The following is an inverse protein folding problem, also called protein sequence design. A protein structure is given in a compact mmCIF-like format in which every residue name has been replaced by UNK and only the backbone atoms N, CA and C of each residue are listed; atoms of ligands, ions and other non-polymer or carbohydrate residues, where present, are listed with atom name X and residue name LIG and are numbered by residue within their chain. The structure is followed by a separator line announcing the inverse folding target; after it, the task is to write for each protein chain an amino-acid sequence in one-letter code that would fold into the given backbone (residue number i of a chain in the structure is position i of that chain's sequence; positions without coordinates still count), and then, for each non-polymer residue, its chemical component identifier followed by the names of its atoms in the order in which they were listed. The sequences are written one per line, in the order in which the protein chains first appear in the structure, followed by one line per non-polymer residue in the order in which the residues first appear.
data_IF_543331190514
#
_entry.id   IF_543331190514
#
_cell.length_a   1.000
_cell.length_b   1.000
_cell.length_c   1.000
_cell.angle_alpha   90.00
_cell.angle_beta   90.00
_cell.angle_gamma   90.00
#
_symmetry.space_group_name_H-M   'P 1'
#
loop_
_entity.id
_entity.type
_entity.pdbx_description
1 polymer ?
#
# COMPACT_ATOMS: atom_id res chain seq x y z
N UNK A 1 -30.03 0.55 -8.50
CA UNK A 1 -30.58 -0.84 -7.80
C UNK A 1 -29.34 -1.53 -8.66
N UNK A 2 -28.25 -2.33 -8.23
CA UNK A 2 -27.78 -3.44 -8.91
C UNK A 2 -27.99 -4.74 -8.79
N UNK A 3 -28.50 -5.61 -10.53
CA UNK A 3 -28.53 -6.45 -10.68
C UNK A 3 -27.69 -7.52 -10.82
N UNK A 4 -27.41 -8.38 -10.16
CA UNK A 4 -26.60 -9.57 -11.06
C UNK A 4 -27.42 -10.86 -11.50
N UNK A 5 -27.41 -11.54 -12.19
CA UNK A 5 -27.49 -12.84 -12.71
C UNK A 5 -27.50 -14.21 -11.66
N UNK A 6 -28.61 -14.72 -10.74
CA UNK A 6 -28.27 -15.58 -9.58
C UNK A 6 -28.15 -16.23 -10.23
N UNK A 7 -28.66 -16.95 -11.32
CA UNK A 7 -28.83 -18.67 -11.92
C UNK A 7 -29.53 -19.45 -11.05
N UNK A 8 -30.77 -18.80 -10.71
CA UNK A 8 -31.87 -19.40 -9.64
C UNK A 8 -32.81 -19.87 -10.46
N UNK A 9 -33.81 -20.82 -10.40
CA UNK A 9 -34.90 -20.84 -11.18
C UNK A 9 -36.27 -19.39 -11.21
N UNK A 10 -36.04 -18.99 -10.30
CA UNK A 10 -36.66 -17.73 -10.05
C UNK A 10 -35.90 -16.38 -10.57
N UNK A 11 -35.19 -16.46 -11.20
CA UNK A 11 -33.85 -15.57 -11.72
C UNK A 11 -34.78 -14.00 -12.71
N UNK A 12 -35.83 -14.72 -13.71
CA UNK A 12 -36.07 -13.96 -14.65
C UNK A 12 -37.39 -13.38 -13.81
N UNK A 13 -38.32 -13.64 -12.83
CA UNK A 13 -39.29 -12.89 -11.93
C UNK A 13 -38.63 -12.26 -10.64
N UNK A 14 -37.47 -12.49 -10.41
CA UNK A 14 -37.26 -11.21 -9.45
C UNK A 14 -36.85 -10.02 -10.50
N UNK A 15 -35.76 -10.39 -11.41
CA UNK A 15 -35.51 -9.27 -12.44
C UNK A 15 -36.09 -8.57 -12.46
N UNK A 16 -37.45 -9.04 -13.06
CA UNK A 16 -39.01 -8.46 -13.36
C UNK A 16 -39.28 -7.44 -12.34
N UNK A 17 -39.32 -8.02 -11.03
CA UNK A 17 -39.52 -7.54 -9.76
C UNK A 17 -38.46 -6.26 -9.09
N UNK A 18 -37.65 -6.69 -9.63
CA UNK A 18 -36.38 -5.68 -9.27
C UNK A 18 -36.45 -4.13 -10.63
N UNK A 19 -36.92 -4.51 -11.67
CA UNK A 19 -37.29 -3.53 -12.74
C UNK A 19 -38.53 -2.99 -12.67
N UNK A 20 -39.39 -3.23 -11.72
CA UNK A 20 -40.73 -2.64 -11.01
C UNK A 20 -40.59 -1.88 -9.82
N UNK A 21 -39.32 -2.43 -8.96
CA UNK A 21 -38.73 -1.54 -8.13
C UNK A 21 -38.16 -0.37 -8.45
N UNK A 22 -37.47 -0.60 -9.64
CA UNK A 22 -36.63 0.68 -10.69
C UNK A 22 -37.98 1.48 -11.12
N UNK A 23 -38.25 2.14 -10.52
CA UNK A 23 -39.52 2.92 -10.69
C UNK A 23 -38.82 4.51 -11.48
N UNK A 24 -39.46 5.86 -11.30
CA UNK A 24 -39.24 6.67 -11.65
C UNK A 24 -37.96 7.37 -11.09
N UNK A 25 -37.68 7.11 -9.71
CA UNK A 25 -36.69 7.44 -9.20
C UNK A 25 -35.41 6.82 -8.85
N UNK A 26 -35.68 5.31 -9.35
CA UNK A 26 -34.18 4.03 -8.93
C UNK A 26 -34.28 3.87 -10.26
N UNK A 27 -32.60 3.55 -10.88
CA UNK A 27 -32.41 2.89 -11.98
C UNK A 27 -31.91 1.48 -11.60
N UNK A 28 -32.37 0.84 -12.22
CA UNK A 28 -31.73 -0.43 -12.62
C UNK A 28 -30.54 -0.56 -13.01
N UNK A 29 -29.27 -1.70 -12.65
CA UNK A 29 -27.93 -1.48 -13.33
C UNK A 29 -27.63 -2.81 -13.11
N UNK A 30 -27.43 -2.97 -14.10
CA UNK A 30 -26.97 -4.90 -14.62
C UNK A 30 -25.51 -4.24 -13.99
N UNK A 31 -25.08 -5.88 -13.28
CA UNK A 31 -23.80 -5.87 -13.05
C UNK A 31 -23.66 -7.76 -12.88
N UNK A 32 -22.51 -8.08 -12.69
CA UNK A 32 -22.52 -9.65 -12.90
C UNK A 32 -21.34 -9.84 -10.68
N UNK A 33 -21.35 -9.07 -10.23
CA UNK A 33 -20.68 -9.46 -8.63
C UNK A 33 -19.26 -9.94 -9.02
N UNK A 34 -18.37 -9.73 -9.73
CA UNK A 34 -17.29 -10.30 -10.24
C UNK A 34 -16.53 -10.79 -9.09
N UNK A 35 -15.89 -11.66 -8.89
CA UNK A 35 -15.00 -12.44 -7.95
C UNK A 35 -13.08 -13.07 -8.26
N UNK A 36 -13.19 -12.85 -10.02
CA UNK A 36 -12.56 -13.36 -10.57
C UNK A 36 -12.48 -13.13 -12.45
N UNK A 37 -11.40 -12.50 -13.08
CA UNK A 37 -10.85 -12.46 -14.02
C UNK A 37 -11.81 -13.23 -15.48
N UNK A 38 -11.45 -14.84 -14.89
CA UNK A 38 -12.13 -15.44 -15.83
C UNK A 38 -12.12 -17.12 -15.15
N UNK A 39 -13.36 -17.34 -16.02
CA UNK A 39 -13.95 -19.15 -15.92
C UNK A 39 -13.01 -19.96 -15.06
N UNK A 40 -11.95 -20.12 -15.51
CA UNK A 40 -10.55 -20.89 -14.72
C UNK A 40 -10.15 -20.77 -13.74
N UNK A 41 -10.25 -19.59 -13.14
CA UNK A 41 -9.93 -18.90 -11.52
C UNK A 41 -11.28 -19.65 -10.74
N UNK A 42 -12.45 -20.41 -11.18
CA UNK A 42 -13.42 -20.98 -10.10
C UNK A 42 -12.71 -21.68 -8.61
N UNK A 43 -11.60 -22.67 -9.39
CA UNK A 43 -11.30 -23.26 -7.94
C UNK A 43 -10.34 -22.51 -7.14
N UNK A 44 -9.64 -21.82 -7.65
CA UNK A 44 -8.61 -20.71 -6.90
C UNK A 44 -9.75 -19.56 -5.62
N UNK A 45 -10.89 -19.91 -6.43
CA UNK A 45 -11.46 -18.35 -5.23
C UNK A 45 -12.18 -19.28 -4.30
N UNK A 46 -12.66 -20.73 -5.16
CA UNK A 46 -13.21 -21.73 -4.01
C UNK A 46 -12.10 -21.95 -2.88
N UNK A 47 -11.31 -22.08 -3.02
CA UNK A 47 -9.92 -22.12 -2.08
C UNK A 47 -9.67 -21.21 -1.02
N UNK A 48 -9.52 -20.07 -1.90
CA UNK A 48 -9.46 -18.65 -1.00
C UNK A 48 -10.92 -18.56 -0.29
N UNK A 49 -12.19 -18.47 -0.60
CA UNK A 49 -13.19 -19.09 0.26
C UNK A 49 -13.24 -19.77 1.70
N UNK A 50 -12.41 -20.86 1.21
CA UNK A 50 -12.30 -22.41 2.05
C UNK A 50 -11.37 -21.74 3.18
N UNK A 51 -9.95 -20.71 2.66
CA UNK A 51 -8.93 -20.10 3.67
C UNK A 51 -9.76 -19.52 4.43
N UNK A 52 -10.41 -18.32 4.05
CA UNK A 52 -11.09 -17.22 4.98
C UNK A 52 -12.31 -17.91 5.98
N UNK A 53 -12.83 -19.17 5.40
CA UNK A 53 -13.76 -19.99 6.99
C UNK A 53 -13.09 -20.66 7.38
N UNK A 54 -11.75 -21.27 7.68
CA UNK A 54 -10.91 -22.15 7.58
C UNK A 54 -11.28 -23.47 8.05
N UNK A 55 -12.38 -23.63 6.64
CA UNK A 55 -12.39 -24.90 6.38
C UNK A 55 -11.75 -25.87 5.17
N UNK A 56 -12.30 -26.88 4.70
CA UNK A 56 -11.68 -27.72 3.89
C UNK A 56 -12.82 -27.23 2.42
N UNK A 57 -12.33 -27.87 0.96
CA UNK A 57 -13.42 -28.58 0.14
C UNK A 57 -14.50 -28.97 0.27
N UNK A 58 -14.21 -30.01 0.93
CA UNK A 58 -15.08 -30.95 1.24
C UNK A 58 -16.12 -30.55 2.30
N UNK A 59 -15.74 -29.59 3.49
CA UNK A 59 -16.49 -29.30 4.54
C UNK A 59 -17.19 -28.00 4.46
N UNK A 60 -16.98 -27.23 3.38
CA UNK A 60 -17.42 -26.00 2.27
C UNK A 60 -18.80 -25.47 2.84
N UNK A 61 -19.33 -26.92 2.23
CA UNK A 61 -21.05 -26.70 1.99
C UNK A 61 -21.86 -25.94 0.93
N UNK A 62 -22.80 -24.96 1.32
CA UNK A 62 -22.88 -23.86 1.62
C UNK A 62 -22.24 -22.58 1.52
N UNK A 63 -21.40 -22.51 1.71
CA UNK A 63 -20.24 -21.45 1.62
C UNK A 63 -19.41 -21.09 0.45
N UNK A 64 -19.75 -22.03 -0.25
CA UNK A 64 -19.24 -21.71 -1.87
C UNK A 64 -20.26 -21.23 -2.88
N UNK A 65 -19.99 -20.82 -3.65
CA UNK A 65 -21.17 -19.93 -4.60
C UNK A 65 -21.42 -21.22 -5.54
N UNK A 66 -22.94 -20.87 -5.82
CA UNK A 66 -23.47 -22.14 -6.42
C UNK A 66 -23.44 -22.26 -8.06
N UNK A 67 -22.71 -21.51 -8.43
CA UNK A 67 -22.22 -21.29 -10.08
C UNK A 67 -20.78 -20.61 -9.99
N UNK A 68 -20.06 -20.90 -11.31
CA UNK A 68 -18.80 -20.86 -11.79
C UNK A 68 -18.99 -19.29 -12.54
N UNK A 69 -20.41 -18.72 -12.70
CA UNK A 69 -20.54 -17.98 -13.81
C UNK A 69 -20.05 -16.22 -13.08
N UNK A 70 -19.40 -16.03 -11.62
CA UNK A 70 -18.71 -14.92 -11.16
C UNK A 70 -17.39 -14.07 -11.69
N UNK A 71 -17.27 -14.49 -12.98
CA UNK A 71 -15.91 -13.96 -14.06
C UNK A 71 -16.76 -12.98 -14.63
N UNK A 72 -15.50 -12.08 -15.20
CA UNK A 72 -15.83 -10.92 -15.90
C UNK A 72 -16.01 -11.42 -17.47
N UNK A 73 -17.63 -11.21 -17.49
CA UNK A 73 -17.82 -11.22 -18.66
C UNK A 73 -18.41 -10.63 -19.80
N UNK A 74 -17.63 -10.18 -21.00
CA UNK A 74 -17.87 -9.86 -22.28
C UNK A 74 -19.25 -9.37 -22.38
N UNK A 75 -19.55 -7.90 -22.84
CA UNK A 75 -20.43 -7.08 -23.55
C UNK A 75 -21.49 -8.19 -23.66
N UNK A 76 -21.34 -8.79 -24.83
CA UNK A 76 -22.41 -9.22 -25.50
C UNK A 76 -22.96 -10.32 -24.73
N UNK A 77 -22.31 -11.21 -24.01
CA UNK A 77 -22.89 -12.42 -22.86
C UNK A 77 -23.28 -11.11 -21.99
N UNK A 78 -23.52 -10.19 -21.55
CA UNK A 78 -24.63 -9.33 -20.40
C UNK A 78 -25.37 -8.86 -20.70
N UNK A 79 -25.20 -8.61 -22.51
CA UNK A 79 -26.53 -8.07 -23.33
C UNK A 79 -27.43 -9.59 -23.41
N UNK A 80 -27.44 -10.72 -23.82
CA UNK A 80 -27.88 -11.94 -24.13
C UNK A 80 -28.47 -11.95 -22.12
N UNK A 81 -27.71 -11.99 -20.91
CA UNK A 81 -28.56 -12.27 -19.44
C UNK A 81 -29.45 -11.37 -19.19
N UNK A 82 -29.41 -10.19 -19.73
CA UNK A 82 -30.10 -9.19 -19.93
C UNK A 82 -31.23 -8.39 -20.42
N UNK A 83 -31.28 -9.63 -21.59
CA UNK A 83 -32.62 -9.31 -22.43
C UNK A 83 -33.79 -8.73 -21.81
N UNK A 84 -34.22 -7.92 -22.53
CA UNK A 84 -35.72 -7.38 -21.27
C UNK A 84 -35.64 -6.56 -21.00
N UNK A 85 -34.46 -6.24 -20.38
CA UNK A 85 -33.65 -4.88 -19.43
C UNK A 85 -32.55 -4.27 -20.34
N UNK A 86 -32.67 -4.22 -21.00
CA UNK A 86 -31.38 -3.43 -22.02
C UNK A 86 -31.21 -1.31 -21.12
N UNK A 87 -32.17 -1.51 -20.82
CA UNK A 87 -32.00 -0.06 -20.07
C UNK A 87 -31.22 -0.18 -18.63
N UNK A 88 -31.15 -1.55 -18.38
CA UNK A 88 -30.42 -2.02 -17.20
C UNK A 88 -28.64 -1.65 -17.63
N UNK A 89 -28.47 -2.26 -18.73
CA UNK A 89 -27.10 -2.07 -19.17
C UNK A 89 -26.55 -0.87 -19.70
N UNK A 90 -27.43 0.10 -20.84
CA UNK A 90 -27.09 1.58 -20.97
C UNK A 90 -27.20 2.45 -19.42
N UNK A 91 -27.69 1.91 -18.11
CA UNK A 91 -27.30 2.93 -17.00
C UNK A 91 -26.05 2.46 -16.61
N UNK A 92 -24.99 1.68 -16.99
CA UNK A 92 -24.03 1.65 -17.02
C UNK A 92 -22.85 2.77 -17.44
N UNK A 93 -22.78 2.57 -18.42
CA UNK A 93 -22.78 3.71 -19.00
C UNK A 93 -22.65 5.09 -18.92
N UNK A 94 -24.12 5.29 -18.50
CA UNK A 94 -24.33 6.99 -17.87
C UNK A 94 -23.71 7.16 -16.50
N UNK A 95 -23.45 6.02 -16.12
CA UNK A 95 -22.38 5.77 -13.98
C UNK A 95 -21.21 6.56 -14.27
N UNK A 96 -20.81 5.94 -15.35
CA UNK A 96 -19.44 5.95 -15.96
C UNK A 96 -18.81 7.48 -16.36
N UNK A 97 -19.82 7.97 -17.28
CA UNK A 97 -19.70 9.26 -17.88
C UNK A 97 -20.22 10.14 -16.34
N UNK A 98 -20.57 9.72 -15.61
CA UNK A 98 -21.00 11.02 -14.45
C UNK A 98 -19.56 10.80 -13.83
N UNK A 99 -18.52 9.71 -13.44
CA UNK A 99 -17.82 9.74 -12.91
C UNK A 99 -16.53 10.88 -13.48
N UNK A 100 -16.82 11.87 -12.85
CA UNK A 100 -15.18 12.54 -12.96
C UNK A 100 -13.93 12.36 -12.38
N UNK A 101 -14.31 11.84 -10.99
CA UNK A 101 -13.28 11.73 -9.84
C UNK A 101 -11.97 10.39 -10.77
N UNK A 102 -10.47 11.06 -10.45
CA UNK A 102 -9.24 10.23 -10.92
C UNK A 102 -8.18 10.26 -9.92
N UNK A 103 -7.42 9.10 -9.47
CA UNK A 103 -6.12 9.15 -8.73
C UNK A 103 -5.35 10.68 -8.60
N UNK A 104 -5.39 11.00 -9.81
CA UNK A 104 -4.77 12.66 -9.92
C UNK A 104 -5.51 13.47 -9.40
N UNK A 105 -6.53 14.34 -8.93
CA UNK A 105 -7.41 14.82 -8.06
C UNK A 105 -7.10 15.08 -6.92
N UNK A 106 -6.01 13.68 -6.05
CA UNK A 106 -5.87 13.83 -5.65
C UNK A 106 -4.42 14.66 -5.07
N UNK A 107 -4.64 15.66 -4.29
CA UNK A 107 -3.39 16.57 -3.76
C UNK A 107 -2.96 15.84 -2.56
N UNK A 108 -1.59 15.84 -2.10
CA UNK A 108 -0.86 15.16 -1.20
C UNK A 108 -0.06 17.09 -0.63
N UNK A 109 -0.44 17.17 0.35
CA UNK A 109 0.15 18.53 1.37
C UNK A 109 0.66 18.28 2.76
N UNK A 110 1.76 18.11 2.54
CA UNK A 110 2.81 18.37 3.86
C UNK A 110 2.26 19.42 5.26
N UNK A 111 1.81 18.78 6.30
CA UNK A 111 1.48 19.94 7.82
C UNK A 111 1.83 21.02 8.03
N UNK A 112 1.35 21.85 8.07
CA UNK A 112 1.77 23.25 8.87
C UNK A 112 3.00 22.86 9.81
N UNK A 113 4.12 23.09 9.86
CA UNK A 113 4.84 23.71 11.00
C UNK A 113 4.78 24.91 11.75
N UNK A 114 4.47 24.96 12.94
CA UNK A 114 4.66 26.71 13.57
C UNK A 114 6.31 26.90 12.62
N UNK A 115 5.64 28.35 12.27
CA UNK A 115 6.75 29.48 11.60
C UNK A 115 6.33 30.95 12.65
N UNK A 116 7.24 31.55 12.97
CA UNK A 116 7.26 32.61 13.74
C UNK A 116 6.61 34.25 12.68
N UNK A 117 5.80 34.38 13.53
CA UNK A 117 4.74 35.47 13.06
C UNK A 117 5.51 36.51 12.10
N UNK A 118 4.95 36.51 11.39
CA UNK A 118 5.07 37.29 9.65
C UNK A 118 6.60 36.83 9.08
N UNK A 119 6.87 35.76 9.42
CA UNK A 119 7.82 34.50 8.35
C UNK A 119 6.63 33.35 7.31
N UNK A 120 7.80 33.53 6.52
CA UNK A 120 6.86 32.49 5.27
C UNK A 120 7.73 30.74 6.10
N UNK A 121 7.53 29.62 5.41
CA UNK A 121 7.83 28.71 6.07
C UNK A 121 9.62 28.53 5.06
N UNK A 122 9.97 28.82 4.09
CA UNK A 122 11.23 29.14 3.63
C UNK A 122 12.04 30.07 4.13
N UNK A 123 11.69 31.39 5.01
CA UNK A 123 12.37 32.24 5.20
C UNK A 123 12.73 31.36 6.62
N UNK A 124 11.49 30.76 7.29
CA UNK A 124 12.29 30.06 8.77
C UNK A 124 13.08 28.76 8.72
N UNK A 125 13.19 28.06 7.54
CA UNK A 125 14.06 27.49 7.02
C UNK A 125 15.18 27.43 6.82
N UNK A 126 15.31 28.97 5.87
CA UNK A 126 16.77 29.76 6.12
C UNK A 126 16.78 29.82 7.48
N UNK A 127 16.59 30.49 8.49
CA UNK A 127 16.96 30.91 9.62
C UNK A 127 17.33 29.79 10.31
N UNK A 128 16.88 28.59 10.57
CA UNK A 128 16.63 27.74 11.08
C UNK A 128 18.70 26.64 10.25
N UNK A 129 18.49 26.79 8.86
CA UNK A 129 19.74 26.54 8.65
C UNK A 129 21.15 27.83 8.66
N UNK A 130 20.91 28.56 8.69
CA UNK A 130 21.75 29.51 8.82
C UNK A 130 22.42 29.30 10.34
N UNK A 131 21.29 29.12 11.09
CA UNK A 131 22.20 29.57 12.72
C UNK A 131 22.86 27.83 12.94
N UNK A 132 21.96 26.74 12.74
CA UNK A 132 22.79 24.87 12.76
C UNK A 132 23.88 25.58 11.96
N UNK A 133 24.21 25.63 10.52
CA UNK A 133 25.25 25.83 10.15
C UNK A 133 26.57 26.72 10.71
N UNK A 134 26.17 28.11 11.54
CA UNK A 134 27.05 28.73 12.17
C UNK A 134 27.13 27.10 13.54
N UNK A 135 26.69 27.04 14.30
CA UNK A 135 26.69 25.93 15.09
C UNK A 135 27.81 24.87 14.78
N UNK A 136 27.93 24.33 13.18
CA UNK A 136 28.53 23.38 12.99
C UNK A 136 30.04 23.49 12.77
N UNK A 137 29.95 24.90 12.30
CA UNK A 137 31.59 25.63 11.69
C UNK A 137 31.66 26.83 12.68
N UNK A 138 32.16 26.76 14.00
CA UNK A 138 32.42 27.38 15.10
C UNK A 138 33.32 28.82 14.46
N UNK A 139 34.24 27.88 13.39
CA UNK A 139 35.18 29.08 12.78
C UNK A 139 34.92 29.62 11.13
N UNK A 140 33.68 29.93 11.48
CA UNK A 140 32.86 29.98 10.28
C UNK A 140 32.43 29.37 9.52
N UNK A 141 31.32 29.15 8.92
CA UNK A 141 31.06 28.87 7.70
C UNK A 141 31.73 28.78 6.01
N UNK A 142 32.57 27.98 6.02
CA UNK A 142 33.23 27.97 4.60
C UNK A 142 32.21 28.66 3.23
N UNK A 143 32.86 29.44 2.64
CA UNK A 143 32.42 30.20 1.51
C UNK A 143 31.83 29.44 0.68
N UNK A 144 32.20 28.14 0.06
CA UNK A 144 31.86 26.91 -0.65
C UNK A 144 30.42 26.47 -0.14
N UNK A 145 30.55 25.82 1.54
CA UNK A 145 29.18 25.76 2.18
C UNK A 145 27.84 26.52 1.98
N UNK A 146 28.83 27.90 2.18
CA UNK A 146 27.59 28.70 2.44
C UNK A 146 26.62 28.95 0.72
N UNK A 147 27.65 28.83 -0.33
CA UNK A 147 27.16 28.85 -2.05
C UNK A 147 26.39 27.63 -1.82
N UNK A 148 26.51 26.65 -1.20
CA UNK A 148 25.54 25.06 -1.25
C UNK A 148 24.37 25.34 -0.42
N UNK A 149 24.53 25.86 0.69
CA UNK A 149 23.45 25.96 1.43
C UNK A 149 22.18 27.45 0.54
N UNK A 150 22.63 28.45 0.35
CA UNK A 150 22.55 29.15 -0.42
C UNK A 150 21.20 28.59 -2.06
N UNK A 151 22.18 27.51 -2.57
CA UNK A 151 21.54 26.77 -3.95
C UNK A 151 20.09 25.89 -3.61
N UNK A 152 20.82 25.27 -2.13
CA UNK A 152 20.10 24.23 -1.69
C UNK A 152 18.84 24.77 -0.91
N UNK A 153 18.73 25.81 -0.82
CA UNK A 153 17.26 26.91 -0.32
C UNK A 153 16.10 27.44 -1.20
N UNK A 154 17.48 28.14 -2.19
CA UNK A 154 16.40 28.46 -3.62
C UNK A 154 15.81 27.32 -4.11
N UNK A 155 16.68 26.19 -4.55
CA UNK A 155 15.15 25.33 -5.20
C UNK A 155 14.05 24.53 -4.31
N UNK A 156 14.84 24.55 -2.79
CA UNK A 156 13.70 24.09 -2.11
C UNK A 156 12.27 24.90 -2.30
N UNK A 157 12.65 26.13 -2.29
CA UNK A 157 11.61 26.93 -2.35
C UNK A 157 11.16 27.00 -3.71
N UNK A 158 11.71 26.75 -4.80
CA UNK A 158 11.33 26.65 -5.89
C UNK A 158 9.90 25.57 -6.22
N UNK A 159 10.59 24.47 -5.70
CA UNK A 159 9.69 23.45 -5.32
C UNK A 159 8.35 23.42 -4.48
N UNK A 160 8.65 23.80 -3.76
CA UNK A 160 7.55 24.02 -2.27
C UNK A 160 7.94 23.13 -1.24
N UNK A 161 9.20 22.25 -0.91
CA UNK A 161 9.73 21.85 0.15
C UNK A 161 9.94 22.18 1.34
N UNK A 162 10.07 23.42 1.93
CA UNK A 162 10.13 24.13 3.08
C UNK A 162 9.85 23.57 3.79
N UNK A 163 8.30 23.26 3.64
CA UNK A 163 7.21 22.58 4.77
C UNK A 163 7.97 20.97 5.14
N UNK A 164 8.21 20.57 4.35
CA UNK A 164 9.06 19.16 4.56
C UNK A 164 10.01 18.71 5.35
N UNK A 165 10.76 19.82 5.03
CA UNK A 165 12.29 20.07 5.52
C UNK A 165 12.04 20.73 7.09
N UNK A 166 11.11 21.57 7.42
CA UNK A 166 10.80 21.54 9.12
C UNK A 166 10.12 20.70 9.71
N UNK A 167 9.31 19.62 9.12
CA UNK A 167 8.52 18.76 9.58
C UNK A 167 9.50 17.69 10.13
N UNK A 168 10.81 17.21 8.95
CA UNK A 168 11.45 16.70 9.33
C UNK A 168 12.48 17.27 10.66
N UNK A 169 12.80 18.75 10.45
CA UNK A 169 13.69 18.95 11.73
C UNK A 169 13.00 18.72 12.75
N UNK A 170 11.71 19.00 12.87
CA UNK A 170 11.00 18.89 14.41
C UNK A 170 10.72 17.57 15.07
N UNK A 171 10.72 16.46 13.92
CA UNK A 171 10.79 15.05 14.55
C UNK A 171 12.32 15.15 15.11
N UNK A 172 13.48 15.02 14.23
CA UNK A 172 14.53 14.81 14.87
C UNK A 172 14.81 15.88 15.49
N UNK A 173 14.82 17.44 15.93
CA UNK A 173 14.85 18.09 17.23
C UNK A 173 14.22 17.32 18.23
N UNK A 174 13.08 16.65 18.47
CA UNK A 174 12.31 16.29 19.24
C UNK A 174 13.30 14.80 20.14
N UNK A 175 13.68 13.90 18.94
CA UNK A 175 14.40 12.94 19.21
C UNK A 175 15.69 13.24 19.95
N UNK A 176 16.70 14.70 19.25
CA UNK A 176 17.93 14.98 20.25
C UNK A 176 17.30 15.65 21.28
N UNK A 177 16.54 16.01 21.47
CA UNK A 177 16.06 16.66 23.07
C UNK A 177 15.79 14.90 24.00
N UNK A 178 15.04 14.44 23.71
CA UNK A 178 15.23 12.65 24.43
C UNK A 178 16.54 12.10 24.29
N UNK A 179 17.56 12.29 23.89
CA UNK A 179 18.92 11.83 23.74
C UNK A 179 18.35 10.25 22.98
N UNK A 180 17.36 10.53 22.10
CA UNK A 180 16.88 9.08 20.98
C UNK A 180 18.16 9.11 20.08
N UNK A 181 18.46 8.14 19.70
CA UNK A 181 19.78 8.61 18.75
C UNK A 181 19.25 8.74 17.40
N UNK A 182 19.38 9.34 16.39
CA UNK A 182 18.91 9.53 15.08
C UNK A 182 19.85 10.12 13.85
N UNK A 183 19.67 9.48 12.89
CA UNK A 183 20.64 9.40 11.77
C UNK A 183 19.66 9.88 9.96
N UNK A 184 19.80 10.58 9.27
CA UNK A 184 19.33 10.75 8.14
C UNK A 184 20.35 9.70 7.10
N UNK A 185 19.44 8.66 6.53
CA UNK A 185 20.45 7.66 5.44
C UNK A 185 19.80 8.52 4.30
N UNK A 186 20.35 7.67 3.22
CA UNK A 186 19.97 7.92 1.50
C UNK A 186 20.43 9.23 1.20
N UNK A 187 19.62 9.67 0.30
CA UNK A 187 20.21 10.63 -0.42
C UNK A 187 20.18 12.39 0.25
N UNK A 188 19.29 12.07 1.63
CA UNK A 188 19.23 13.30 2.52
C UNK A 188 21.03 13.72 2.99
N UNK A 189 21.87 12.48 3.14
CA UNK A 189 23.43 12.60 3.27
C UNK A 189 23.80 14.07 2.82
N UNK A 190 23.28 14.31 0.89
CA UNK A 190 24.41 14.84 0.11
C UNK A 190 23.68 16.59 0.30
N UNK A 191 23.04 16.55 1.55
CA UNK A 191 22.14 18.17 1.72
C UNK A 191 23.08 19.00 2.60
N UNK A 192 23.76 19.92 2.36
CA UNK A 192 24.51 21.01 3.05
C UNK A 192 22.80 21.67 3.91
N UNK A 193 22.07 21.85 4.06
CA UNK A 193 20.82 21.76 4.66
C UNK A 193 20.67 20.83 5.64
N UNK A 194 20.26 19.56 5.20
CA UNK A 194 19.90 18.79 6.04
C UNK A 194 21.46 18.38 7.27
N UNK A 195 22.88 18.86 6.84
CA UNK A 195 23.58 18.68 8.03
C UNK A 195 23.68 19.70 8.63
N UNK A 196 23.36 20.91 8.07
CA UNK A 196 23.13 22.64 9.24
C UNK A 196 22.19 22.27 10.13
N UNK A 197 20.83 21.50 9.40
CA UNK A 197 19.64 21.20 10.99
C UNK A 197 19.95 19.97 11.67
N UNK A 198 20.50 19.19 11.04
CA UNK A 198 21.35 17.79 12.31
C UNK A 198 20.52 17.33 12.00
N UNK A 199 19.85 17.04 10.63
CA UNK A 199 19.29 15.61 9.92
C UNK A 199 20.30 14.77 9.73
N UNK A 200 21.36 14.90 9.09
CA UNK A 200 22.57 13.81 8.79
C UNK A 200 23.55 14.60 9.41
N UNK A 201 24.41 14.02 9.61
CA UNK A 201 25.88 14.11 10.47
C UNK A 201 27.14 13.88 8.99
N UNK A 202 26.98 13.78 8.41
CA UNK A 202 27.74 14.02 7.36
C UNK A 202 28.13 15.33 6.61
N UNK A 203 29.56 15.76 6.76
CA UNK A 203 30.34 17.00 6.38
C UNK A 203 30.21 16.96 4.99
N UNK A 204 29.42 18.34 4.37
CA UNK A 204 29.28 18.39 2.93
C UNK A 204 30.94 18.86 2.17
N UNK A 205 31.61 19.42 3.21
CA UNK A 205 33.24 19.88 3.23
C UNK A 205 33.45 18.89 3.09
N UNK A 206 33.60 17.91 3.24
CA UNK A 206 34.37 16.61 3.55
C UNK A 206 34.26 15.61 2.09
N UNK A 207 33.06 15.68 1.49
CA UNK A 207 32.60 15.01 0.31
C UNK A 207 32.54 15.38 -0.94
N UNK A 208 32.30 14.93 -2.15
CA UNK A 208 31.61 15.51 -3.51
C UNK A 208 30.27 15.32 -3.39
N UNK A 209 29.54 15.79 -3.25
CA UNK A 209 27.47 15.39 -3.15
C UNK A 209 27.13 15.87 -3.85
N UNK A 210 26.33 14.97 -5.32
CA UNK A 210 25.73 15.45 -5.80
C UNK A 210 24.45 15.75 -5.26
N UNK A 211 24.14 16.86 -4.96
CA UNK A 211 23.11 17.01 -4.38
C UNK A 211 21.30 17.45 -5.37
N UNK A 212 21.72 16.98 -6.67
CA UNK A 212 20.80 17.46 -7.55
C UNK A 212 20.07 15.32 -7.67
N UNK A 213 20.61 14.74 -7.61
CA UNK A 213 20.49 13.17 -7.04
C UNK A 213 19.44 13.37 -6.13
N UNK A 214 19.40 14.09 -4.80
CA UNK A 214 18.44 14.10 -4.19
C UNK A 214 16.86 15.29 -3.74
N UNK A 215 17.05 16.28 -4.72
CA UNK A 215 16.29 17.08 -5.50
C UNK A 215 16.49 17.38 -6.63
N UNK A 216 15.55 17.19 -7.26
CA UNK A 216 15.42 16.79 -9.12
C UNK A 216 14.21 17.83 -9.27
N UNK A 217 14.42 18.70 -10.43
CA UNK A 217 13.33 19.89 -10.79
C UNK A 217 12.57 18.96 -11.71
N UNK A 218 13.25 17.36 -12.55
CA UNK A 218 12.66 16.74 -13.11
C UNK A 218 11.83 15.71 -12.96
N UNK A 219 12.31 15.26 -11.59
CA UNK A 219 11.21 14.18 -11.48
C UNK A 219 10.06 14.81 -10.66
N UNK A 220 9.46 16.16 -10.23
CA UNK A 220 7.98 16.29 -9.99
C UNK A 220 7.55 15.87 -8.52
N UNK A 221 9.05 14.73 -7.80
CA UNK A 221 8.34 14.31 -6.80
C UNK A 221 9.33 14.78 -5.43
N UNK A 222 8.71 14.98 -4.31
CA UNK A 222 9.77 15.18 -3.24
C UNK A 222 10.63 14.58 -2.53
N UNK A 223 11.60 14.75 -2.28
CA UNK A 223 12.77 14.41 -2.18
C UNK A 223 12.76 13.29 -0.54
N UNK A 224 13.16 12.20 -0.82
CA UNK A 224 13.20 11.23 0.48
C UNK A 224 14.31 11.46 1.76
N UNK A 225 13.51 11.92 2.49
CA UNK A 225 14.41 12.00 3.55
C UNK A 225 14.00 11.11 4.99
N UNK A 226 14.51 10.05 4.44
CA UNK A 226 14.50 8.61 5.47
C UNK A 226 15.54 9.23 6.94
N UNK A 227 15.18 8.91 8.15
CA UNK A 227 15.68 8.97 9.04
C UNK A 227 15.45 7.78 9.77
N UNK A 228 16.38 7.16 10.52
CA UNK A 228 16.89 6.05 11.31
C UNK A 228 16.68 6.74 12.40
N UNK A 229 16.04 5.80 13.53
CA UNK A 229 15.67 6.32 15.11
C UNK A 229 16.18 4.86 15.94
N UNK A 230 16.86 4.69 16.97
CA UNK A 230 16.92 3.85 17.82
C UNK A 230 16.26 2.66 18.29
N UNK A 231 16.14 1.60 17.70
CA UNK A 231 15.10 0.45 17.53
C UNK A 231 14.31 0.92 18.72
N UNK A 232 14.99 0.94 20.12
CA UNK A 232 14.41 0.31 21.16
C UNK A 232 13.15 1.59 21.86
N UNK A 233 13.57 2.80 21.25
CA UNK A 233 12.84 3.92 21.62
C UNK A 233 12.24 4.43 20.27
N UNK A 234 12.00 3.87 19.28
CA UNK A 234 11.10 4.46 18.39
C UNK A 234 9.88 4.40 18.44
N UNK A 235 9.32 3.82 19.50
CA UNK A 235 8.02 4.06 20.10
C UNK A 235 7.94 5.71 20.51
N UNK A 236 9.09 6.00 21.27
CA UNK A 236 8.59 7.48 21.74
C UNK A 236 8.14 8.44 20.58
N UNK A 237 9.38 8.53 19.35
CA UNK A 237 8.94 9.44 18.19
C UNK A 237 7.48 9.18 17.24
N UNK A 238 7.01 8.14 17.74
CA UNK A 238 5.82 7.63 17.08
C UNK A 238 4.81 8.23 17.70
N UNK A 239 4.91 7.70 18.90
CA UNK A 239 3.85 8.73 19.95
C UNK A 239 3.87 10.14 19.50
N UNK A 240 4.95 10.72 20.22
CA UNK A 240 5.63 12.26 19.32
C UNK A 240 4.56 12.70 18.38
N UNK A 241 5.01 12.13 17.16
CA UNK A 241 3.96 12.26 16.15
C UNK A 241 2.73 12.76 15.83
N UNK A 242 2.16 11.18 16.47
CA UNK A 242 0.79 11.16 16.88
C UNK A 242 0.06 12.19 17.96
N UNK A 243 1.18 12.32 18.75
CA UNK A 243 -0.04 13.75 20.24
C UNK A 243 0.68 15.41 19.31
N UNK A 244 1.43 15.48 18.65
CA UNK A 244 1.44 16.85 17.85
C UNK A 244 0.32 16.81 16.37
N UNK A 245 0.19 15.69 15.79
CA UNK A 245 -0.29 16.13 14.33
C UNK A 245 -1.89 15.88 14.70
N UNK A 246 -2.18 14.68 15.47
CA UNK A 246 -3.20 13.65 15.93
C UNK A 246 -3.52 12.67 14.82
N UNK A 247 -4.10 11.52 15.19
CA UNK A 247 -4.67 10.62 14.40
C UNK A 247 -5.67 11.12 13.11
N UNK A 248 -5.87 11.90 12.97
CA UNK A 248 -7.03 12.42 11.82
C UNK A 248 -5.91 12.72 10.98
N UNK A 249 -4.60 13.11 10.96
CA UNK A 249 -3.48 13.66 10.39
C UNK A 249 -2.60 12.87 10.04
N UNK A 250 -2.26 11.99 10.89
CA UNK A 250 -1.25 11.17 10.97
C UNK A 250 -1.59 9.94 11.43
N UNK A 251 -0.81 8.58 10.60
CA UNK A 251 -1.14 7.35 9.89
C UNK A 251 0.06 6.88 9.94
N UNK A 252 0.33 5.40 10.14
CA UNK A 252 1.26 4.27 10.08
C UNK A 252 0.92 3.66 8.87
N UNK A 253 1.54 3.85 7.79
CA UNK A 253 1.33 3.17 6.53
C UNK A 253 1.09 1.85 6.61
N UNK A 254 0.29 0.98 5.64
CA UNK A 254 -0.12 -0.15 5.56
C UNK A 254 0.63 -0.64 4.64
N UNK A 255 1.28 -1.63 5.30
CA UNK A 255 2.02 -2.77 4.44
C UNK A 255 1.02 -4.19 3.51
N UNK A 256 1.24 -4.50 2.90
CA UNK A 256 0.44 -5.45 2.10
C UNK A 256 1.29 -6.79 1.84
N UNK A 257 1.08 -7.68 2.99
CA UNK A 257 1.62 -9.15 2.89
C UNK A 257 1.06 -9.96 1.60
N UNK A 258 1.74 -10.30 0.73
CA UNK A 258 1.66 -11.37 -0.35
C UNK A 258 1.83 -12.47 -0.16
N UNK A 259 1.36 -13.58 -0.80
CA UNK A 259 1.55 -15.00 -0.77
C UNK A 259 3.10 -15.11 -1.26
N UNK A 260 3.41 -15.65 -0.76
CA UNK A 260 5.35 -16.33 -0.79
C UNK A 260 4.86 -18.03 -1.24
N UNK A 261 6.02 -18.71 -1.80
CA UNK A 261 5.58 -19.96 -1.63
C UNK A 261 5.15 -20.99 -0.92
N UNK A 262 5.80 -20.78 0.21
CA UNK A 262 5.58 -21.89 1.17
C UNK A 262 4.42 -21.15 2.32
N UNK A 263 3.55 -19.94 2.37
CA UNK A 263 2.33 -19.94 3.04
C UNK A 263 1.30 -19.82 2.27
N UNK A 264 1.83 -19.92 0.56
CA UNK A 264 0.33 -20.29 -0.61
C UNK A 264 0.38 -22.05 -0.37
N UNK A 265 0.96 -22.90 -0.23
CA UNK A 265 0.78 -24.14 -0.03
C UNK A 265 0.22 -24.70 0.88
N UNK A 266 1.06 -23.88 1.98
CA UNK A 266 -0.13 -24.05 3.75
C UNK A 266 -1.18 -23.84 3.02
N UNK A 267 -1.97 -22.81 3.07
CA UNK A 267 -3.22 -22.53 3.14
C UNK A 267 -4.11 -23.12 1.99
N UNK A 268 -3.15 -23.19 0.59
CA UNK A 268 -4.16 -23.93 -0.42
C UNK A 268 -4.22 -25.43 0.44
N UNK A 269 -2.94 -25.98 0.50
CA UNK A 269 -3.25 -28.20 0.68
C UNK A 269 -4.15 -27.63 2.42
N UNK A 270 -4.25 -27.17 3.06
CA UNK A 270 -5.26 -27.35 4.45
C UNK A 270 -6.78 -27.10 3.56
N UNK A 271 -6.87 -26.21 2.98
CA UNK A 271 -8.29 -25.84 1.93
C UNK A 271 -9.00 -27.10 1.07
N UNK A 272 -7.67 -27.78 0.87
CA UNK A 272 -7.59 -29.02 -0.10
C UNK A 272 -7.77 -30.39 0.41
N UNK A 273 -7.63 -30.44 2.30
CA UNK A 273 -7.68 -31.10 2.97
C UNK A 273 -6.30 -32.53 2.76
N UNK A 274 -5.47 -31.55 2.48
CA UNK A 274 -4.35 -32.43 2.53
C UNK A 274 -3.40 -33.11 4.00
N UNK A 275 -2.78 -33.95 4.18
CA UNK A 275 -2.46 -34.07 5.40
C UNK A 275 -1.15 -33.55 5.80
N UNK A 276 -1.37 -33.18 6.85
CA UNK A 276 -0.13 -31.40 7.23
C UNK A 276 1.20 -32.21 7.41
N UNK A 277 2.16 -33.59 7.60
CA UNK A 277 3.08 -34.13 6.92
C UNK A 277 3.21 -33.77 5.31
N UNK A 278 2.22 -33.73 4.01
CA UNK A 278 2.47 -33.70 2.81
C UNK A 278 3.03 -32.15 2.71
N UNK A 279 2.07 -31.54 3.47
CA UNK A 279 2.36 -29.88 3.11
C UNK A 279 3.06 -28.97 4.13
N UNK A 280 3.60 -29.86 5.19
CA UNK A 280 4.89 -29.26 5.54
C UNK A 280 6.18 -29.52 4.50
N UNK A 281 6.29 -31.19 4.23
CA UNK A 281 7.09 -31.61 3.33
C UNK A 281 7.09 -30.19 1.74
N UNK A 282 5.85 -30.01 1.43
CA UNK A 282 5.36 -29.35 0.42
C UNK A 282 6.40 -27.79 0.50
N UNK A 283 6.26 -27.49 1.76
CA UNK A 283 6.39 -26.16 2.40
C UNK A 283 7.71 -25.50 2.47
N UNK A 284 8.73 -26.72 2.90
CA UNK A 284 9.91 -27.40 3.12
C UNK A 284 10.59 -26.99 1.85
N UNK A 285 10.20 -27.37 1.00
CA UNK A 285 10.85 -26.64 -1.02
C UNK A 285 10.57 -25.45 -1.53
N UNK A 286 10.12 -24.19 -0.45
CA UNK A 286 9.79 -23.51 -1.02
C UNK A 286 10.93 -21.84 -1.12
N UNK A 287 12.46 -22.38 -0.96
CA UNK A 287 13.52 -21.94 -1.10
C UNK A 287 13.68 -21.93 -2.38
N UNK A 288 13.37 -22.99 -3.33
CA UNK A 288 13.69 -23.56 -4.70
C UNK A 288 13.12 -22.50 -5.90
N UNK A 289 14.37 -21.82 -6.91
CA UNK A 289 13.32 -20.58 -6.94
C UNK A 289 12.82 -21.17 -8.70
N UNK A 290 12.04 -20.02 -9.14
CA UNK A 290 11.68 -20.06 -10.27
C UNK A 290 10.81 -21.78 -10.44
N UNK A 291 11.19 -22.37 -11.94
CA UNK A 291 10.41 -23.70 -12.54
C UNK A 291 11.27 -24.78 -11.70
N UNK A 292 11.71 -24.78 -10.29
CA UNK A 292 12.53 -25.70 -9.80
C UNK A 292 11.61 -26.13 -8.57
N UNK A 293 10.41 -24.68 -8.49
CA UNK A 293 9.72 -24.60 -7.36
C UNK A 293 8.54 -25.78 -7.42
N UNK A 294 8.86 -26.70 -6.66
CA UNK A 294 7.82 -28.18 -6.60
C UNK A 294 7.96 -28.64 -8.16
N UNK A 295 8.51 -28.71 -7.91
CA UNK A 295 9.89 -29.91 -9.74
C UNK A 295 9.49 -31.34 -9.12
N UNK A 296 8.82 -32.27 -10.36
CA UNK A 296 8.39 -33.70 -10.03
C UNK A 296 9.47 -34.62 -9.56
N UNK A 297 10.78 -33.90 -9.87
CA UNK A 297 12.94 -34.38 -9.40
C UNK A 297 12.27 -34.35 -7.52
N UNK A 298 11.44 -33.27 -7.24
CA UNK A 298 11.99 -32.23 -5.65
C UNK A 298 10.71 -33.18 -5.21
N UNK A 299 9.72 -33.67 -5.61
CA UNK A 299 8.43 -34.37 -5.39
C UNK A 299 9.14 -35.44 -4.84
N UNK A 300 9.58 -36.03 -6.15
CA UNK A 300 10.08 -37.40 -6.07
C UNK A 300 11.31 -37.98 -4.85
N UNK A 301 11.90 -37.27 -4.55
CA UNK A 301 13.25 -36.86 -3.54
C UNK A 301 12.73 -37.08 -2.24
N UNK A 302 11.58 -36.29 -2.03
CA UNK A 302 10.95 -35.77 -0.82
C UNK A 302 9.86 -37.10 -0.41
N UNK A 303 9.58 -38.61 -1.25
CA UNK A 303 9.06 -39.47 -1.42
C UNK A 303 7.47 -39.35 -1.34
N UNK A 304 7.07 -38.06 -2.56
CA UNK A 304 5.62 -37.86 -2.98
C UNK A 304 5.61 -38.20 -4.68
N UNK A 305 4.61 -38.82 -4.58
CA UNK A 305 4.36 -39.23 -6.30
C UNK A 305 3.41 -37.74 -6.76
N UNK A 306 4.35 -37.35 -8.08
CA UNK A 306 3.87 -36.44 -8.23
C UNK A 306 3.11 -36.43 -9.57
N UNK A 307 2.35 -37.53 -9.74
CA UNK A 307 1.54 -37.93 -10.55
C UNK A 307 -0.46 -37.85 -9.58
N UNK A 308 -0.09 -37.88 -8.15
CA UNK A 308 -1.27 -38.12 -7.63
C UNK A 308 -2.00 -36.52 -7.59
N UNK A 309 -3.19 -36.67 -7.94
CA UNK A 309 -4.23 -35.87 -8.61
C UNK A 309 -4.14 -34.39 -7.56
N UNK A 310 -4.45 -34.72 -6.15
CA UNK A 310 -4.62 -34.07 -5.21
C UNK A 310 -3.75 -32.55 -5.18
N UNK A 311 -2.06 -33.67 -5.21
CA UNK A 311 -1.16 -33.13 -5.00
C UNK A 311 -1.21 -32.15 -6.42
N UNK A 312 -1.15 -32.37 -7.81
CA UNK A 312 -0.80 -31.41 -8.76
C UNK A 312 -1.61 -30.60 -8.50
N UNK A 313 -3.03 -30.69 -7.99
CA UNK A 313 -3.78 -29.74 -7.98
C UNK A 313 -3.79 -28.37 -6.74
N UNK A 314 -3.14 -29.18 -5.79
CA UNK A 314 -2.49 -28.04 -4.93
C UNK A 314 -1.56 -26.90 -5.07
N UNK A 315 -0.08 -28.14 -6.19
CA UNK A 315 0.66 -27.51 -6.50
C UNK A 315 0.25 -26.28 -7.48
N UNK A 316 -0.77 -26.42 -8.49
CA UNK A 316 -0.73 -25.50 -9.35
C UNK A 316 -1.82 -24.26 -8.51
N UNK A 317 -2.37 -24.86 -7.95
CA UNK A 317 -3.48 -23.64 -7.04
C UNK A 317 -2.67 -22.78 -6.66
N UNK A 318 -1.43 -23.31 -5.60
CA UNK A 318 -0.91 -22.45 -4.74
C UNK A 318 0.41 -22.02 -5.70
N UNK A 319 0.86 -22.11 -6.67
CA UNK A 319 1.62 -21.01 -7.61
C UNK A 319 0.75 -20.06 -8.33
N UNK A 320 -0.86 -20.08 -8.55
CA UNK A 320 -1.22 -19.30 -9.19
C UNK A 320 -1.74 -18.49 -7.30
N UNK A 321 -1.45 -19.10 -6.53
CA UNK A 321 -1.77 -17.93 -5.33
C UNK A 321 -0.83 -17.30 -5.25
N UNK A 322 0.60 -17.53 -5.71
CA UNK A 322 1.81 -16.79 -5.45
C UNK A 322 1.70 -15.15 -5.65
N UNK A 323 1.95 -14.34 -4.99
CA UNK A 323 2.18 -12.90 -4.55
C UNK A 323 1.07 -12.55 -5.61
N UNK A 324 -0.39 -12.86 -5.27
CA UNK A 324 -1.48 -12.29 -4.81
C UNK A 324 -1.41 -11.55 -3.30
N UNK A 325 -2.19 -10.76 -3.10
CA UNK A 325 -2.77 -10.58 -1.30
C UNK A 325 -2.65 -11.03 -0.39
N UNK A 326 -2.62 -11.39 0.52
CA UNK A 326 -2.84 -12.33 1.48
C UNK A 326 -3.42 -11.48 2.38
N UNK A 327 -3.13 -10.58 3.42
CA UNK A 327 -3.27 -9.94 4.45
C UNK A 327 -2.77 -8.50 4.33
N UNK A 328 -3.20 -7.15 5.34
CA UNK A 328 -2.59 -5.99 5.48
C UNK A 328 -1.72 -6.35 6.64
N UNK A 329 -1.09 -5.55 7.04
CA UNK A 329 0.10 -5.41 7.80
C UNK A 329 0.11 -4.30 8.50
N UNK A 330 0.82 -3.42 9.26
CA UNK A 330 1.60 -2.49 9.37
C UNK A 330 3.16 -2.46 9.30
N UNK A 331 3.20 -1.17 8.23
CA UNK A 331 4.71 -0.93 7.71
C UNK A 331 5.36 -0.45 9.17
N UNK A 332 6.85 -1.25 9.15
CA UNK A 332 7.81 -1.16 10.24
C UNK A 332 8.69 0.20 9.78
N UNK A 333 8.26 1.33 9.30
CA UNK A 333 9.12 2.49 8.85
C UNK A 333 8.03 3.62 8.65
N UNK A 334 7.24 3.37 7.65
CA UNK A 334 6.23 4.37 6.92
C UNK A 334 5.47 5.24 7.83
N UNK A 335 5.58 6.41 7.89
CA UNK A 335 4.42 7.55 8.18
C UNK A 335 4.03 8.01 7.61
N UNK A 336 2.28 8.52 7.35
CA UNK A 336 2.17 9.36 6.41
C UNK A 336 1.43 10.86 7.05
N UNK A 337 1.56 11.79 6.88
CA UNK A 337 1.62 13.19 7.92
C UNK A 337 0.73 14.43 6.30
N UNK A 338 -0.27 14.40 7.01
CA UNK A 338 -1.01 15.49 6.29
C UNK A 338 -1.76 16.77 6.58
N UNK A 339 -1.55 17.61 5.88
CA UNK A 339 -1.97 18.93 6.36
C UNK A 339 -4.02 18.97 7.01
N UNK A 340 -5.00 18.49 5.86
CA UNK A 340 -5.55 18.15 6.14
C UNK A 340 -6.22 16.60 6.20
N UNK A 341 -7.17 16.43 6.61
CA UNK A 341 -7.79 14.97 6.99
C UNK A 341 -7.12 13.64 6.02
N UNK A 342 -6.23 12.42 6.65
CA UNK A 342 -6.09 11.26 5.69
C UNK A 342 -7.44 10.73 5.26
N UNK A 343 -8.31 10.91 5.64
CA UNK A 343 -9.66 10.21 5.35
C UNK A 343 -9.93 10.79 4.20
N UNK A 344 -9.42 12.31 3.54
CA UNK A 344 -10.08 12.89 2.42
C UNK A 344 -8.71 12.50 1.13
N UNK A 345 -7.89 11.87 1.76
CA UNK A 345 -7.03 11.24 0.39
C UNK A 345 -6.89 9.81 0.32
N UNK A 346 -6.85 8.98 1.37
CA UNK A 346 -6.99 7.55 1.50
C UNK A 346 -7.74 7.16 2.64
N UNK A 347 -8.26 6.12 2.21
CA UNK A 347 -8.83 5.20 3.24
C UNK A 347 -8.05 4.85 4.70
N UNK A 348 -8.45 5.03 5.93
CA UNK A 348 -7.75 4.62 7.31
C UNK A 348 -8.77 3.90 8.19
N UNK A 349 -7.51 2.78 8.41
CA UNK A 349 -8.45 2.00 9.67
C UNK A 349 -7.61 1.68 10.80
N UNK A 350 -8.07 1.36 11.86
CA UNK A 350 -7.43 1.28 13.67
C UNK A 350 -6.49 0.11 12.91
N UNK A 351 -5.20 0.43 13.94
CA UNK A 351 -4.33 -0.58 13.53
C UNK A 351 -4.75 -1.27 15.08
N UNK A 352 -3.89 -2.74 14.30
CA UNK A 352 -3.80 -4.29 15.29
C UNK A 352 -3.66 -4.04 16.77
N UNK A 353 -3.18 -2.50 16.93
CA UNK A 353 -2.09 -2.47 18.20
C UNK A 353 -2.89 -1.29 19.01
N UNK A 354 -3.22 -1.37 20.26
CA UNK A 354 -3.65 -0.51 21.22
C UNK A 354 -2.63 1.37 20.84
N UNK A 355 -3.57 1.96 20.68
CA UNK A 355 -2.72 3.28 20.89
C UNK A 355 -2.32 3.30 19.39
N UNK A 356 -2.58 3.62 18.77
CA UNK A 356 -1.85 3.30 17.15
C UNK A 356 -3.14 3.89 15.68
#
# INVERSE_FOLDING_TARGET
IGAARRYAPDDAARLEALAALAGRRRRLVAVNDILYHAPSRRPLQDVMRCIRHGCTIAGAGLRLEPHGERHLKPAAEMTRLFRGHEAAIAAQAEILEAVGFTLGDIRYEYPDEPVPPGRTPDAHLADLAWSGAAIRYPGGVPATIAATIRRELDLIAQLGYARYFLTVNDIVGFARRQGILCQGRGSAANSAVCYALGITAVDPAEIDLLFERFVSAERGEPPDIDVDFEHERREEVIQYIYGRYGCARAAMAAAVIHYRPRSAIRDVGKALGLEATTIETLAAQSWNPGDALWSDVLLREAGLDPEAPDLRRAIRLARELVDLPRHLSQHVGGFVLTRTRLDEIVPVGPAAMAGR
#
